data_IF_280773864244
#
_entry.id   IF_280773864244
#
_cell.length_a   1.000
_cell.length_b   1.000
_cell.length_c   1.000
_cell.angle_alpha   90.00
_cell.angle_beta   90.00
_cell.angle_gamma   90.00
#
_symmetry.space_group_name_H-M   'P 1'
#
loop_
_entity.id
_entity.type
_entity.pdbx_description
1 polymer ?
#
# COMPACT_ATOMS: atom_id res chain seq x y z
N UNK A 1 -59.29 65.59 25.19
CA UNK A 1 -58.37 66.30 24.81
C UNK A 1 -57.15 64.56 24.88
N UNK A 2 -57.45 63.99 23.03
CA UNK A 2 -56.44 63.73 23.18
C UNK A 2 -54.82 63.51 22.00
N UNK A 3 -54.09 62.80 23.28
CA UNK A 3 -52.44 62.96 22.24
C UNK A 3 -52.22 62.19 21.46
N UNK A 4 -52.06 62.21 20.64
CA UNK A 4 -51.34 61.75 19.47
C UNK A 4 -49.80 61.56 19.60
N UNK A 5 -49.55 59.97 19.67
CA UNK A 5 -48.34 59.48 19.83
C UNK A 5 -47.83 59.13 18.41
N UNK A 6 -46.78 59.84 17.94
CA UNK A 6 -46.18 59.14 16.46
C UNK A 6 -45.14 58.59 16.44
N UNK A 7 -45.76 56.94 16.23
CA UNK A 7 -44.62 56.09 16.18
C UNK A 7 -43.45 56.46 15.18
N UNK A 8 -42.04 56.54 15.56
CA UNK A 8 -41.28 56.58 14.76
C UNK A 8 -40.57 54.94 14.55
N UNK A 9 -40.75 54.85 13.36
CA UNK A 9 -40.55 53.42 13.04
C UNK A 9 -38.64 53.37 12.18
N UNK A 10 -37.81 53.10 13.16
CA UNK A 10 -36.64 52.64 12.73
C UNK A 10 -36.37 51.74 12.20
N UNK A 11 -36.03 52.14 10.74
CA UNK A 11 -35.51 51.21 9.48
C UNK A 11 -34.74 50.34 10.08
N UNK A 12 -34.06 49.17 10.46
CA UNK A 12 -32.67 48.36 10.80
C UNK A 12 -32.78 48.14 9.11
N UNK A 13 -31.60 48.61 8.25
CA UNK A 13 -31.31 47.98 6.96
C UNK A 13 -29.82 46.62 7.74
N UNK A 14 -30.31 45.61 7.23
CA UNK A 14 -30.14 44.52 7.91
C UNK A 14 -28.74 44.34 6.57
N UNK A 15 -27.33 44.63 6.20
CA UNK A 15 -26.34 44.73 5.73
C UNK A 15 -25.78 43.23 5.93
N UNK A 16 -26.52 42.23 5.43
CA UNK A 16 -26.03 40.82 4.99
C UNK A 16 -24.83 40.61 4.09
N UNK A 17 -23.47 40.87 4.94
CA UNK A 17 -22.14 40.04 4.15
C UNK A 17 -22.98 38.76 3.88
N UNK A 18 -22.71 38.39 2.82
CA UNK A 18 -22.28 37.51 2.20
C UNK A 18 -21.21 36.69 2.07
N UNK A 19 -21.14 36.22 3.17
CA UNK A 19 -19.46 35.27 2.91
C UNK A 19 -19.33 34.03 1.96
N UNK A 20 -19.13 34.69 0.53
CA UNK A 20 -18.63 33.50 -0.30
C UNK A 20 -17.68 32.41 0.00
N UNK A 21 -17.99 31.45 0.52
CA UNK A 21 -16.01 30.54 0.95
C UNK A 21 -15.66 30.46 -0.41
N UNK A 22 -14.77 31.37 -0.28
CA UNK A 22 -13.22 31.25 -1.64
C UNK A 22 -12.93 29.91 -1.68
N UNK A 23 -13.59 29.10 -2.02
CA UNK A 23 -13.30 27.62 -2.71
C UNK A 23 -12.01 27.82 -3.20
N UNK A 24 -10.63 27.94 -2.30
CA UNK A 24 -9.10 27.73 -2.39
C UNK A 24 -9.20 26.44 -2.96
N UNK A 25 -9.28 26.46 -4.30
CA UNK A 25 -8.28 24.88 -4.79
C UNK A 25 -7.34 24.46 -4.47
N UNK A 26 -7.41 23.51 -3.84
CA UNK A 26 -5.85 22.61 -2.61
C UNK A 26 -5.59 22.51 -4.01
N UNK A 27 -4.63 22.99 -3.87
CA UNK A 27 -2.83 22.42 -5.27
C UNK A 27 -2.78 20.84 -4.42
N UNK A 28 -3.86 19.68 -5.70
CA UNK A 28 -3.70 18.42 -5.96
C UNK A 28 -2.06 17.77 -6.33
N UNK A 29 -1.24 17.72 -5.30
CA UNK A 29 -0.91 16.78 -5.72
C UNK A 29 -0.78 15.47 -6.09
N UNK A 30 -0.17 15.31 -7.31
CA UNK A 30 -0.70 13.77 -7.18
C UNK A 30 0.68 13.35 -8.91
N UNK A 31 1.08 11.90 -8.76
CA UNK A 31 1.69 11.34 -10.04
C UNK A 31 0.76 10.48 -10.64
N UNK A 32 0.44 10.87 -12.25
CA UNK A 32 -0.91 10.42 -12.93
C UNK A 32 -0.01 9.83 -14.43
N UNK A 33 -1.13 8.75 -14.59
CA UNK A 33 -0.66 8.13 -16.02
C UNK A 33 -1.99 7.74 -16.30
N UNK A 34 -1.78 7.66 -18.13
CA UNK A 34 -2.67 7.44 -19.31
C UNK A 34 -2.35 5.97 -19.58
N UNK A 35 -1.70 4.70 -18.91
CA UNK A 35 -1.21 3.54 -19.22
C UNK A 35 -1.01 2.70 -17.89
N UNK A 36 -1.77 1.53 -17.58
CA UNK A 36 -0.81 0.51 -16.97
C UNK A 36 0.52 0.56 -16.51
N UNK A 37 1.14 -0.07 -15.12
CA UNK A 37 2.44 -0.27 -15.30
C UNK A 37 2.71 -1.61 -15.82
N UNK A 38 3.81 -1.46 -16.54
CA UNK A 38 4.43 -3.05 -16.89
C UNK A 38 5.44 -3.71 -16.68
N UNK A 39 6.05 -2.88 -15.85
CA UNK A 39 6.94 -3.06 -14.65
C UNK A 39 7.06 -2.21 -13.25
N UNK A 40 7.56 -2.93 -12.20
CA UNK A 40 7.58 -2.72 -10.62
C UNK A 40 7.61 -0.75 -10.05
N UNK A 41 8.84 -0.62 -10.95
CA UNK A 41 9.17 0.66 -11.16
C UNK A 41 8.06 1.63 -11.69
N UNK A 42 7.32 1.36 -12.28
CA UNK A 42 6.24 1.75 -12.53
C UNK A 42 4.98 1.72 -12.04
N UNK A 43 5.02 0.95 -11.05
CA UNK A 43 3.99 0.71 -10.11
C UNK A 43 3.57 1.51 -8.74
N UNK A 44 2.17 2.03 -8.33
CA UNK A 44 1.82 2.98 -7.55
C UNK A 44 2.20 2.57 -6.40
N UNK A 45 2.89 2.76 -5.28
CA UNK A 45 3.37 3.05 -4.28
C UNK A 45 2.47 3.06 -3.30
N UNK A 46 1.83 2.19 -1.97
CA UNK A 46 1.18 2.52 -0.99
C UNK A 46 1.54 1.97 0.50
N UNK A 47 1.32 2.58 1.46
CA UNK A 47 1.95 2.26 2.52
C UNK A 47 1.42 3.01 3.58
N UNK A 48 1.40 2.13 4.92
CA UNK A 48 1.18 2.47 6.37
C UNK A 48 2.26 2.40 7.17
N UNK A 49 3.68 1.81 7.15
CA UNK A 49 4.64 1.78 7.86
C UNK A 49 4.66 0.27 7.97
N UNK A 50 3.96 -0.90 8.29
CA UNK A 50 3.64 -2.19 8.04
C UNK A 50 3.68 -2.92 7.09
N UNK A 51 2.44 -2.94 6.24
CA UNK A 51 1.96 -2.77 4.94
C UNK A 51 1.92 -2.05 4.17
N UNK A 52 2.42 -3.07 2.66
CA UNK A 52 3.18 -2.13 1.74
C UNK A 52 1.80 -2.72 0.09
N UNK A 53 2.15 -2.03 -0.56
CA UNK A 53 1.62 -2.47 -1.77
C UNK A 53 1.48 -1.47 -2.87
N UNK A 54 2.37 -2.59 -4.10
CA UNK A 54 2.68 -1.47 -5.35
C UNK A 54 1.31 -1.64 -6.38
N UNK A 55 0.66 -1.30 -7.17
CA UNK A 55 -0.48 -1.31 -7.33
C UNK A 55 -0.10 -1.05 -9.49
N UNK A 56 -0.35 -1.92 -9.78
CA UNK A 56 0.24 -2.08 -11.54
C UNK A 56 -1.48 -1.17 -12.34
N UNK A 57 -2.22 -1.19 -11.53
CA UNK A 57 -3.49 -0.51 -12.56
C UNK A 57 -3.65 -1.29 -13.68
N UNK A 58 -3.52 -2.59 -14.13
CA UNK A 58 -4.31 -3.18 -15.53
C UNK A 58 -5.66 -3.25 -15.13
N UNK A 59 -6.48 -2.94 -16.59
CA UNK A 59 -7.99 -3.19 -16.16
C UNK A 59 -8.13 -4.52 -16.47
N UNK A 60 -7.39 -5.57 -17.27
CA UNK A 60 -8.35 -7.08 -17.24
C UNK A 60 -7.79 -7.69 -16.43
N UNK A 61 -6.33 -7.85 -15.88
CA UNK A 61 -5.54 -8.47 -14.43
C UNK A 61 -5.27 -7.49 -13.82
N UNK A 62 -5.84 -7.07 -12.88
CA UNK A 62 -5.05 -6.45 -11.48
C UNK A 62 -3.97 -7.10 -11.11
N UNK A 63 -2.66 -6.61 -10.52
CA UNK A 63 -1.93 -6.99 -9.65
C UNK A 63 -1.33 -5.69 -8.63
N UNK A 64 -1.45 -6.50 -7.44
CA UNK A 64 -0.63 -5.48 -6.48
C UNK A 64 -0.27 -6.01 -5.76
N UNK A 65 1.64 -6.17 -6.02
CA UNK A 65 2.29 -6.92 -5.05
C UNK A 65 2.24 -5.95 -3.30
N UNK A 66 2.20 -7.18 -2.75
CA UNK A 66 2.34 -6.95 -1.15
C UNK A 66 3.35 -7.55 -0.23
N UNK A 67 3.76 -6.43 0.59
CA UNK A 67 4.48 -6.48 1.54
C UNK A 67 4.24 -6.53 2.97
N UNK A 68 4.80 -6.74 3.57
CA UNK A 68 4.64 -6.77 5.51
C UNK A 68 6.24 -6.80 6.38
N UNK A 69 6.33 -5.79 6.83
CA UNK A 69 7.60 -5.40 7.44
C UNK A 69 8.24 -6.48 8.13
N UNK A 70 7.67 -7.25 8.64
CA UNK A 70 8.57 -7.89 9.42
C UNK A 70 8.80 -9.56 8.74
N UNK A 71 8.37 -9.31 7.54
CA UNK A 71 9.10 -10.87 6.59
C UNK A 71 10.21 -11.05 6.06
N UNK A 72 11.20 -11.59 6.35
CA UNK A 72 12.02 -11.84 6.75
C UNK A 72 12.76 -13.08 6.64
N UNK A 73 14.03 -13.40 5.65
CA UNK A 73 14.51 -14.58 5.99
C UNK A 73 15.26 -14.98 7.01
N UNK A 74 15.34 -16.43 7.46
CA UNK A 74 15.73 -16.88 8.32
C UNK A 74 15.13 -17.09 9.56
N UNK A 75 15.47 -16.87 10.43
CA UNK A 75 14.88 -16.96 12.47
C UNK A 75 15.73 -16.24 13.15
N UNK A 76 15.54 -15.88 14.23
CA UNK A 76 16.67 -15.19 15.13
C UNK A 76 18.04 -16.45 15.39
N UNK A 77 18.66 -15.79 15.50
CA UNK A 77 19.74 -16.15 15.51
C UNK A 77 21.35 -15.31 15.78
N UNK A 78 22.12 -15.57 16.79
CA UNK A 78 23.20 -15.59 17.71
C UNK A 78 24.20 -15.48 16.58
N UNK A 79 24.71 -14.91 15.85
CA UNK A 79 25.57 -14.55 15.07
C UNK A 79 26.96 -13.91 15.23
N UNK A 80 27.66 -13.45 16.22
CA UNK A 80 28.96 -12.99 16.76
C UNK A 80 29.56 -14.45 16.34
N UNK A 81 30.95 -14.45 16.14
CA UNK A 81 31.92 -15.74 16.16
C UNK A 81 32.72 -15.56 17.13
N UNK A 82 32.52 -16.43 17.70
CA UNK A 82 32.94 -16.25 19.83
C UNK A 82 34.44 -16.35 19.64
N UNK A 83 34.79 -16.94 19.15
CA UNK A 83 36.49 -16.84 18.51
C UNK A 83 36.98 -15.18 17.80
N UNK A 84 36.14 -14.63 17.67
CA UNK A 84 36.71 -13.12 16.91
C UNK A 84 37.95 -12.83 18.08
N UNK A 85 37.53 -12.99 19.26
CA UNK A 85 38.63 -11.85 20.46
C UNK A 85 39.36 -12.32 19.98
N UNK A 86 39.87 -13.25 20.01
CA UNK A 86 41.63 -14.06 20.37
C UNK A 86 41.97 -13.11 18.72
N UNK A 87 41.70 -12.93 17.85
CA UNK A 87 42.28 -12.84 16.30
C UNK A 87 42.46 -11.14 16.42
N UNK A 88 41.50 -10.29 17.11
CA UNK A 88 41.52 -8.91 16.52
C UNK A 88 43.06 -8.39 17.08
N UNK A 89 43.64 -8.95 18.40
CA UNK A 89 45.05 -7.95 18.26
C UNK A 89 45.81 -8.66 17.28
N UNK A 90 45.75 -9.23 16.51
CA UNK A 90 46.99 -9.81 14.97
C UNK A 90 46.07 -9.06 14.29
N UNK A 91 44.84 -8.93 14.00
CA UNK A 91 44.15 -8.19 12.65
C UNK A 91 45.28 -6.72 12.94
N UNK A 92 45.03 -5.92 14.18
CA UNK A 92 45.83 -4.75 14.50
C UNK A 92 46.96 -4.45 14.17
N UNK A 93 48.34 -5.60 14.74
CA UNK A 93 49.25 -5.77 14.31
C UNK A 93 49.52 -5.72 12.35
N UNK A 94 48.67 -6.17 12.26
CA UNK A 94 48.80 -6.30 10.41
C UNK A 94 48.46 -4.94 9.81
N UNK A 95 47.29 -4.59 10.38
CA UNK A 95 47.12 -3.05 10.21
C UNK A 95 48.10 -1.99 10.58
N UNK A 96 48.51 -1.95 11.25
CA UNK A 96 49.82 -1.68 11.96
C UNK A 96 51.08 -1.37 10.92
N UNK A 97 51.81 -2.83 10.71
CA UNK A 97 52.43 -2.83 10.08
C UNK A 97 52.21 -2.56 7.79
N UNK A 98 51.01 -1.78 8.06
CA UNK A 98 50.78 -1.69 6.91
C UNK A 98 50.11 -2.49 6.16
N UNK A 99 49.94 -4.06 6.63
CA UNK A 99 49.87 -5.51 5.72
C UNK A 99 48.03 -5.57 5.68
N UNK A 100 47.62 -4.63 4.78
CA UNK A 100 46.15 -4.32 5.14
C UNK A 100 45.48 -5.67 4.57
N UNK A 101 45.88 -6.23 3.08
CA UNK A 101 45.62 -7.72 2.72
C UNK A 101 44.90 -8.27 3.45
N UNK A 102 46.29 -8.95 4.50
CA UNK A 102 46.49 -10.29 5.15
C UNK A 102 45.37 -9.70 5.97
N UNK A 103 45.29 -8.62 6.70
CA UNK A 103 44.34 -7.93 7.67
C UNK A 103 42.99 -8.67 7.50
N UNK A 104 42.81 -8.18 6.48
CA UNK A 104 41.58 -8.44 5.56
C UNK A 104 41.10 -9.74 5.63
N UNK A 105 41.68 -10.48 5.10
CA UNK A 105 42.16 -11.61 4.74
C UNK A 105 41.70 -12.34 6.46
N UNK A 106 42.19 -12.36 7.29
CA UNK A 106 42.55 -12.76 8.55
C UNK A 106 41.09 -12.18 9.60
N UNK A 107 40.64 -10.94 9.08
CA UNK A 107 39.56 -10.68 9.79
C UNK A 107 38.16 -11.08 9.38
N UNK A 108 38.13 -11.47 7.77
CA UNK A 108 37.00 -12.19 7.13
C UNK A 108 36.98 -13.89 7.58
N UNK A 109 38.00 -13.97 7.72
CA UNK A 109 38.08 -16.12 8.52
C UNK A 109 37.47 -15.60 9.27
N UNK A 110 38.45 -15.04 10.18
CA UNK A 110 38.04 -15.73 11.83
C UNK A 110 37.47 -14.20 12.65
N UNK A 111 37.34 -12.94 12.60
CA UNK A 111 36.49 -12.07 13.07
C UNK A 111 35.28 -12.43 12.76
N UNK A 112 34.71 -12.09 11.32
CA UNK A 112 33.60 -11.78 11.28
C UNK A 112 32.89 -12.86 11.33
N UNK A 113 31.38 -12.27 11.40
CA UNK A 113 30.28 -13.16 11.58
C UNK A 113 29.98 -14.28 10.99
N UNK A 114 29.36 -15.47 11.58
CA UNK A 114 29.23 -16.62 10.20
C UNK A 114 28.56 -16.50 9.29
N UNK A 115 27.13 -15.41 9.56
CA UNK A 115 26.42 -15.11 8.47
C UNK A 115 26.54 -13.45 7.58
N UNK A 116 27.52 -12.97 6.75
CA UNK A 116 27.85 -11.76 6.51
C UNK A 116 27.23 -10.66 5.70
N UNK A 117 26.04 -11.22 5.00
CA UNK A 117 25.15 -10.47 4.41
C UNK A 117 23.80 -10.24 5.07
N UNK A 118 23.83 -10.57 6.17
CA UNK A 118 22.43 -10.09 6.96
C UNK A 118 21.11 -11.16 6.01
N UNK A 119 19.94 -10.96 6.79
CA UNK A 119 18.85 -11.67 6.41
C UNK A 119 18.25 -10.79 5.38
N UNK A 120 18.05 -11.27 3.90
CA UNK A 120 16.94 -10.36 3.69
C UNK A 120 15.46 -9.87 4.05
N UNK A 121 15.19 -9.08 3.37
CA UNK A 121 13.70 -8.93 3.15
C UNK A 121 12.91 -9.62 2.24
N UNK A 122 11.93 -9.98 2.45
CA UNK A 122 10.95 -10.72 1.60
C UNK A 122 9.36 -10.24 1.32
N UNK A 123 8.94 -10.33 -0.05
CA UNK A 123 8.05 -10.12 -0.81
C UNK A 123 6.92 -10.74 0.02
N UNK A 124 5.82 -10.48 0.20
CA UNK A 124 4.68 -11.12 0.52
C UNK A 124 4.42 -12.24 -0.78
N UNK A 125 4.15 -11.51 -1.57
CA UNK A 125 3.47 -12.44 -2.91
C UNK A 125 2.91 -11.28 -3.73
N UNK A 126 1.19 -11.80 -4.36
CA UNK A 126 0.64 -10.87 -5.18
C UNK A 126 -0.88 -11.02 -4.71
N UNK A 127 -1.31 -9.86 -4.71
CA UNK A 127 -3.27 -10.28 -4.74
C UNK A 127 -3.09 -9.69 -6.54
N UNK A 128 -3.86 -10.62 -7.05
CA UNK A 128 -4.60 -10.73 -8.50
C UNK A 128 -5.89 -11.21 -8.17
N UNK A 129 -6.19 -9.65 -9.34
CA UNK A 129 -7.53 -9.53 -10.05
C UNK A 129 -8.18 -9.42 -10.89
N UNK A 130 -9.04 -10.76 -11.34
CA UNK A 130 -9.00 -10.92 -12.74
C UNK A 130 -10.50 -10.70 -13.59
N UNK A 131 -10.67 -9.92 -14.28
CA UNK A 131 -11.99 -9.03 -14.66
C UNK A 131 -12.28 -9.49 -16.10
N UNK A 132 -13.28 -10.19 -15.78
CA UNK A 132 -13.69 -10.76 -17.34
C UNK A 132 -14.05 -9.76 -18.29
N UNK A 133 -13.68 -9.52 -19.48
CA UNK A 133 -14.00 -9.11 -20.45
C UNK A 133 -13.66 -7.68 -20.49
N UNK A 134 -12.35 -7.73 -19.58
CA UNK A 134 -11.84 -5.87 -19.57
C UNK A 134 -10.61 -5.70 -19.99
N UNK A 135 -9.91 -6.52 -21.21
CA UNK A 135 -8.87 -6.26 -21.74
C UNK A 135 -9.12 -5.42 -23.51
N UNK A 136 -10.10 -4.88 -23.16
CA UNK A 136 -10.54 -3.84 -23.96
C UNK A 136 -11.47 -2.98 -23.61
N UNK A 137 -10.78 -1.65 -23.18
CA UNK A 137 -10.50 -0.63 -22.56
C UNK A 137 -10.55 0.70 -23.48
N UNK A 138 -11.24 1.78 -22.57
CA UNK A 138 -10.63 3.00 -23.60
C UNK A 138 -10.58 4.09 -22.06
N UNK A 139 -10.43 5.59 -22.03
CA UNK A 139 -10.44 6.19 -20.90
C UNK A 139 -9.62 6.39 -20.49
N UNK A 140 -8.70 5.27 -20.37
CA UNK A 140 -7.99 4.84 -18.88
C UNK A 140 -6.92 6.16 -18.34
N UNK A 141 -7.38 5.99 -16.85
CA UNK A 141 -6.51 6.91 -16.29
C UNK A 141 -5.98 6.30 -14.72
N UNK A 142 -4.93 6.15 -14.43
CA UNK A 142 -4.24 5.87 -13.22
C UNK A 142 -3.45 7.19 -12.33
N UNK A 143 -3.67 7.03 -11.23
CA UNK A 143 -2.88 8.26 -10.13
C UNK A 143 -2.59 7.43 -8.74
N UNK A 144 -1.91 8.71 -7.93
CA UNK A 144 -1.41 8.67 -7.08
C UNK A 144 -1.54 9.95 -6.13
N UNK A 145 -2.69 9.64 -5.44
CA UNK A 145 -2.92 10.90 -4.48
C UNK A 145 -1.85 11.36 -3.85
N UNK A 146 -0.75 12.53 -3.91
CA UNK A 146 -0.18 12.39 -2.41
C UNK A 146 -1.03 13.20 -1.17
N UNK A 147 -1.94 13.65 -1.47
CA UNK A 147 -2.63 14.38 -0.28
C UNK A 147 -3.57 13.67 0.37
N UNK A 148 -4.07 12.08 -0.21
CA UNK A 148 -4.73 11.67 0.32
C UNK A 148 -4.25 9.90 0.12
N UNK A 149 -3.00 9.60 0.10
CA UNK A 149 -2.51 8.42 0.14
C UNK A 149 -3.45 7.66 -0.71
N UNK A 150 -3.72 7.24 -1.86
CA UNK A 150 -4.58 6.91 -2.25
C UNK A 150 -4.62 6.43 -3.86
N UNK A 151 -4.55 5.37 -4.51
CA UNK A 151 -3.93 4.90 -5.32
C UNK A 151 -5.56 5.29 -6.65
N UNK A 152 -5.63 5.31 -7.28
CA UNK A 152 -7.31 5.68 -8.08
C UNK A 152 -6.99 5.17 -9.72
N UNK A 153 -7.48 4.21 -10.15
CA UNK A 153 -7.68 3.70 -11.48
C UNK A 153 -9.27 3.85 -12.25
N UNK A 154 -9.27 4.46 -12.94
CA UNK A 154 -10.73 4.25 -13.69
C UNK A 154 -10.33 4.10 -15.12
N UNK A 155 -11.27 3.80 -16.09
CA UNK A 155 -10.97 3.41 -17.26
C UNK A 155 -12.52 2.57 -17.91
N UNK A 156 -13.07 2.68 -19.51
CA UNK A 156 -14.38 2.21 -19.52
C UNK A 156 -14.10 1.23 -20.74
N UNK A 157 -15.06 -0.10 -20.64
CA UNK A 157 -15.15 -0.79 -21.00
C UNK A 157 -17.09 -0.54 -21.36
N UNK A 158 -16.73 -0.55 -22.95
CA UNK A 158 -17.86 -0.88 -23.90
C UNK A 158 -18.47 0.60 -23.25
N UNK A 159 -20.20 0.80 -22.58
CA UNK A 159 -20.55 2.18 -22.07
C UNK A 159 -20.55 1.96 -20.87
N UNK A 160 -19.83 1.36 -19.94
CA UNK A 160 -19.66 1.28 -18.45
C UNK A 160 -18.28 1.92 -17.88
N UNK A 161 -18.40 3.35 -16.86
CA UNK A 161 -16.76 3.40 -16.62
C UNK A 161 -16.92 2.71 -15.28
N UNK A 162 -15.45 2.26 -14.96
CA UNK A 162 -15.07 1.65 -13.99
C UNK A 162 -14.60 2.09 -13.50
N UNK A 163 -14.15 2.48 -11.66
CA UNK A 163 -13.03 2.63 -10.80
C UNK A 163 -12.83 1.79 -9.70
N UNK A 164 -11.41 2.01 -9.63
CA UNK A 164 -10.85 1.24 -8.33
C UNK A 164 -10.32 2.13 -7.48
N UNK A 165 -10.71 1.90 -6.29
CA UNK A 165 -9.83 2.72 -5.14
C UNK A 165 -9.37 1.80 -4.22
N UNK A 166 -7.92 2.49 -3.93
CA UNK A 166 -6.85 1.67 -3.40
C UNK A 166 -6.21 2.64 -2.21
N UNK A 167 -6.58 1.98 -1.09
CA UNK A 167 -5.65 2.68 0.41
C UNK A 167 -5.07 1.31 1.35
N UNK A 168 -4.05 1.73 2.01
CA UNK A 168 -3.50 1.02 2.85
C UNK A 168 -3.29 1.85 4.27
N UNK A 169 -4.76 1.86 4.60
CA UNK A 169 -5.53 2.06 6.18
C UNK A 169 -4.39 1.69 7.09
N UNK A 170 -3.90 2.95 7.61
CA UNK A 170 -3.16 3.07 9.39
C UNK A 170 -4.15 2.60 10.01
N UNK A 171 -5.10 2.99 10.25
CA UNK A 171 -5.87 2.77 11.62
C UNK A 171 -6.70 1.72 11.41
N UNK A 172 -6.63 0.67 10.91
CA UNK A 172 -7.44 -0.25 10.22
C UNK A 172 -6.21 -1.83 10.33
N UNK A 173 -5.28 -1.53 9.64
CA UNK A 173 -3.50 -1.79 10.04
C UNK A 173 -4.00 -3.14 8.45
N UNK A 174 -5.28 -3.10 7.08
CA UNK A 174 -5.66 -3.61 5.97
C UNK A 174 -5.54 -2.93 5.02
N UNK A 175 -5.06 -3.52 3.56
CA UNK A 175 -5.24 -3.19 2.29
C UNK A 175 -6.91 -3.05 2.11
N UNK A 176 -7.46 -1.75 1.63
CA UNK A 176 -8.53 -2.16 1.47
C UNK A 176 -8.40 -1.59 -0.21
N UNK A 177 -9.49 -1.90 -1.03
CA UNK A 177 -9.71 -2.23 -2.53
C UNK A 177 -11.25 -1.81 -3.21
N UNK A 178 -12.17 -0.83 -2.92
CA UNK A 178 -13.20 -0.38 -3.52
C UNK A 178 -13.04 -0.31 -4.97
N UNK A 179 -13.93 -1.12 -5.55
CA UNK A 179 -14.71 -1.79 -7.19
C UNK A 179 -15.78 -0.86 -7.10
N UNK A 180 -15.91 -0.25 -8.09
CA UNK A 180 -17.29 0.27 -8.09
C UNK A 180 -17.28 0.75 -10.19
N UNK A 181 -18.80 0.91 -10.56
CA UNK A 181 -19.44 0.65 -11.70
C UNK A 181 -20.19 2.11 -11.82
N UNK A 182 -20.49 2.70 -12.98
CA UNK A 182 -21.46 3.68 -12.86
C UNK A 182 -22.67 2.97 -13.06
N UNK A 183 -22.82 1.88 -13.87
CA UNK A 183 -24.17 1.39 -13.72
C UNK A 183 -24.47 -0.26 -12.78
N UNK A 184 -25.21 -0.77 -12.58
CA UNK A 184 -25.63 -1.37 -11.69
C UNK A 184 -25.61 -3.27 -12.50
N UNK A 185 -24.65 -3.66 -10.96
CA UNK A 185 -24.50 -5.35 -11.94
C UNK A 185 -23.34 -5.80 -12.60
N UNK A 186 -22.40 -4.06 -12.90
CA UNK A 186 -21.16 -4.34 -13.45
C UNK A 186 -19.86 -5.18 -12.95
N UNK A 187 -19.65 -5.24 -11.53
CA UNK A 187 -18.59 -5.66 -10.94
C UNK A 187 -18.40 -7.74 -10.74
N UNK A 188 -17.66 -7.34 -12.12
CA UNK A 188 -17.61 -9.02 -11.68
C UNK A 188 -16.70 -9.51 -11.46
N UNK A 189 -15.58 -10.14 -10.97
CA UNK A 189 -13.87 -10.61 -10.50
C UNK A 189 -14.00 -12.24 -10.48
N UNK A 190 -12.68 -12.82 -10.49
CA UNK A 190 -12.02 -13.42 -9.48
C UNK A 190 -10.42 -12.86 -8.98
N UNK A 191 -10.44 -12.96 -7.42
CA UNK A 191 -9.49 -12.62 -6.52
C UNK A 191 -8.39 -13.59 -6.17
N UNK A 192 -7.33 -13.51 -6.15
CA UNK A 192 -6.67 -14.55 -5.57
C UNK A 192 -5.03 -14.23 -4.68
N UNK A 193 -4.65 -14.71 -3.50
CA UNK A 193 -2.93 -14.45 -3.24
C UNK A 193 -2.49 -15.75 -3.82
N UNK A 194 -1.16 -15.14 -4.25
CA UNK A 194 -0.38 -15.85 -4.85
C UNK A 194 0.79 -15.53 -3.91
N UNK A 195 2.45 -16.11 -4.26
CA UNK A 195 3.66 -15.74 -3.25
C UNK A 195 4.27 -16.82 -4.31
N UNK A 196 5.93 -15.73 -4.19
CA UNK A 196 6.98 -16.16 -4.64
C UNK A 196 7.99 -17.22 -3.30
N UNK A 197 7.17 -17.38 -2.39
CA UNK A 197 7.67 -18.65 -1.35
C UNK A 197 7.19 -19.96 -1.74
N UNK A 198 8.14 -20.61 -1.69
CA UNK A 198 8.02 -22.26 -1.48
C UNK A 198 7.25 -22.59 -0.56
N UNK A 199 6.70 -23.93 -0.91
CA UNK A 199 5.69 -24.79 0.22
C UNK A 199 4.37 -23.58 0.90
N UNK A 200 3.98 -22.64 0.29
CA UNK A 200 2.71 -21.93 0.45
C UNK A 200 1.62 -22.59 0.37
N UNK A 201 0.79 -22.97 1.23
CA UNK A 201 -0.63 -23.21 1.34
C UNK A 201 -1.71 -21.89 1.92
N UNK A 202 -2.78 -22.41 -0.08
CA UNK A 202 -3.38 -21.50 -0.15
C UNK A 202 -4.52 -22.37 0.57
N UNK A 203 -5.62 -21.94 1.20
CA UNK A 203 -6.87 -22.11 1.09
C UNK A 203 -8.22 -21.02 0.91
N UNK A 204 -9.36 -22.24 0.93
CA UNK A 204 -10.89 -21.11 1.11
C UNK A 204 -11.20 -21.33 2.80
N UNK A 205 -11.63 -20.72 3.29
CA UNK A 205 -11.85 -20.79 4.33
C UNK A 205 -13.59 -19.80 4.90
N UNK A 206 -14.54 -20.84 4.93
CA UNK A 206 -15.48 -19.36 4.98
C UNK A 206 -16.11 -18.66 3.82
N UNK A 207 -16.05 -16.86 3.65
CA UNK A 207 -16.23 -15.88 2.82
C UNK A 207 -14.42 -15.52 2.52
N UNK A 208 -13.62 -16.25 2.81
CA UNK A 208 -11.98 -15.84 2.52
C UNK A 208 -11.24 -16.78 2.20
N UNK A 209 -9.97 -16.43 1.30
CA UNK A 209 -9.19 -16.81 0.67
C UNK A 209 -7.71 -16.80 2.12
N UNK A 210 -7.30 -17.58 2.30
CA UNK A 210 -6.17 -17.10 3.29
C UNK A 210 -4.83 -18.31 2.16
N UNK A 211 -3.66 -17.58 2.52
CA UNK A 211 -2.50 -17.91 1.93
C UNK A 211 -1.37 -17.85 3.29
N UNK A 212 -0.62 -18.86 3.57
CA UNK A 212 0.31 -18.83 4.65
C UNK A 212 1.53 -19.91 3.97
N UNK A 213 2.32 -19.65 4.77
CA UNK A 213 3.54 -19.72 4.72
C UNK A 213 5.01 -19.79 5.53
N UNK A 214 6.11 -20.03 5.13
CA UNK A 214 7.17 -19.63 6.05
C UNK A 214 8.17 -19.16 5.30
N UNK A 215 9.06 -18.04 5.86
CA UNK A 215 9.94 -17.14 4.98
C UNK A 215 11.21 -18.22 4.98
N UNK A 216 11.70 -17.86 3.97
CA UNK A 216 13.10 -18.43 2.56
C UNK A 216 14.08 -18.95 4.14
N UNK A 217 14.75 -20.11 3.44
CA UNK A 217 16.34 -20.55 4.39
C UNK A 217 16.98 -19.25 3.35
N UNK A 218 18.07 -18.62 4.23
CA UNK A 218 19.24 -18.23 3.63
C UNK A 218 20.99 -18.21 4.62
N UNK A 219 21.84 -18.42 4.07
CA UNK A 219 22.73 -18.44 4.70
C UNK A 219 23.32 -19.22 5.84
N UNK A 220 21.97 -20.97 5.58
CA UNK A 220 22.77 -21.86 6.76
C UNK A 220 21.21 -21.96 7.69
N UNK A 221 20.63 -20.89 7.57
CA UNK A 221 19.69 -21.15 8.43
C UNK A 221 18.24 -20.70 7.23
N UNK A 222 17.42 -21.90 8.35
CA UNK A 222 15.88 -22.07 7.64
C UNK A 222 15.07 -21.27 8.23
N UNK A 223 14.49 -20.54 7.62
CA UNK A 223 13.40 -19.74 7.90
C UNK A 223 12.37 -20.03 9.07
N UNK A 224 11.83 -19.30 9.87
CA UNK A 224 11.14 -19.59 11.18
C UNK A 224 9.75 -18.73 11.13
N UNK A 225 10.04 -17.61 10.36
CA UNK A 225 9.17 -16.72 10.34
C UNK A 225 7.87 -16.88 9.05
N UNK A 226 6.32 -16.98 10.66
CA UNK A 226 5.41 -17.78 9.66
C UNK A 226 5.01 -16.40 9.39
N UNK A 227 3.81 -16.63 7.95
CA UNK A 227 3.43 -15.57 7.72
C UNK A 227 1.85 -15.97 7.25
N UNK A 228 0.90 -15.51 7.22
CA UNK A 228 -0.63 -15.30 6.47
C UNK A 228 -1.08 -14.33 5.91
N UNK A 229 -1.68 -14.26 4.57
CA UNK A 229 -2.07 -13.75 4.71
C UNK A 229 -4.00 -13.60 3.74
N UNK A 230 -4.53 -12.58 4.49
CA UNK A 230 -6.40 -13.45 4.13
C UNK A 230 -7.02 -12.19 3.16
N UNK A 231 -7.74 -12.65 2.67
CA UNK A 231 -8.50 -11.98 1.79
C UNK A 231 -9.71 -12.12 2.36
N UNK A 232 -11.17 -11.23 1.77
CA UNK A 232 -12.01 -11.08 2.12
C UNK A 232 -12.84 -10.14 1.68
N UNK A 233 -14.18 -10.33 1.46
CA UNK A 233 -14.72 -9.07 0.38
C UNK A 233 -16.18 -8.80 1.29
N UNK A 234 -16.68 -7.70 0.72
CA UNK A 234 -18.00 -7.27 1.01
C UNK A 234 -18.67 -6.39 -0.52
N UNK A 235 -19.65 -6.88 -0.78
CA UNK A 235 -20.31 -6.35 -2.12
C UNK A 235 -21.85 -5.74 -1.49
N UNK A 236 -22.36 -4.88 -2.86
CA UNK A 236 -23.62 -4.90 -2.68
C UNK A 236 -24.09 -5.34 -3.94
N UNK A 237 -25.28 -5.50 -3.55
CA UNK A 237 -25.95 -6.85 -4.93
C UNK A 237 -24.76 -7.78 -5.50
N UNK A 238 -25.08 -8.63 -6.50
CA UNK A 238 -24.39 -9.40 -6.67
C UNK A 238 -24.49 -10.78 -5.63
N UNK A 239 -23.36 -11.80 -6.42
CA UNK A 239 -22.70 -12.93 -5.42
C UNK A 239 -21.69 -12.87 -5.38
N UNK A 240 -21.18 -13.52 -3.78
CA UNK A 240 -19.49 -13.71 -3.86
C UNK A 240 -19.76 -15.47 -3.44
N UNK A 241 -18.19 -15.74 -3.85
CA UNK A 241 -17.88 -17.40 -3.82
C UNK A 241 -16.61 -17.04 -3.20
N UNK A 242 -16.40 -18.09 -2.31
CA UNK A 242 -14.97 -18.42 -2.09
C UNK A 242 -14.66 -20.35 -1.96
N UNK A 243 -13.71 -20.84 -3.34
CA UNK A 243 -13.65 -22.07 -3.15
C UNK A 243 -12.11 -21.98 -4.26
N UNK A 244 -11.35 -23.14 -4.04
CA UNK A 244 -10.51 -23.51 -4.20
C UNK A 244 -9.46 -22.27 -4.16
N UNK A 245 -8.97 -21.68 -3.01
CA UNK A 245 -8.70 -20.36 -3.20
C UNK A 245 -8.19 -19.30 -4.13
N UNK A 246 -9.59 -19.27 -4.56
CA UNK A 246 -10.33 -17.87 -5.29
C UNK A 246 -11.23 -17.46 -4.69
N UNK A 247 -11.33 -16.16 -4.73
CA UNK A 247 -12.86 -15.13 -4.27
C UNK A 247 -13.14 -14.91 -5.14
N UNK A 248 -14.36 -15.42 -6.02
CA UNK A 248 -15.10 -14.84 -6.89
C UNK A 248 -16.46 -13.99 -6.80
N UNK A 249 -16.95 -12.46 -7.28
CA UNK A 249 -17.89 -11.86 -7.36
C UNK A 249 -18.23 -11.69 -8.58
N UNK A 250 -19.40 -12.03 -8.43
CA UNK A 250 -20.35 -12.01 -10.14
C UNK A 250 -21.55 -10.55 -10.12
N UNK A 251 -21.72 -9.76 -11.13
CA UNK A 251 -22.88 -9.09 -11.13
C UNK A 251 -23.10 -7.97 -9.91
N UNK A 252 -22.25 -7.61 -8.78
CA UNK A 252 -21.88 -6.88 -7.86
C UNK A 252 -22.78 -5.29 -8.34
N UNK A 253 -22.70 -4.54 -7.63
CA UNK A 253 -23.29 -2.76 -7.89
C UNK A 253 -22.16 -2.08 -7.54
N UNK A 254 -21.50 -2.92 -6.49
CA UNK A 254 -19.87 -2.51 -5.73
C UNK A 254 -19.27 -3.23 -4.77
N UNK A 255 -17.86 -3.62 -5.20
CA UNK A 255 -17.52 -4.58 -4.12
C UNK A 255 -16.19 -3.77 -3.18
N UNK A 256 -15.55 -4.24 -2.14
CA UNK A 256 -14.74 -3.53 -1.38
C UNK A 256 -13.51 -5.32 -0.78
N UNK A 257 -13.54 -5.18 -1.39
CA UNK A 257 -11.68 -6.66 -0.86
C UNK A 257 -10.97 -5.99 0.08
N UNK A 258 -10.93 -6.81 0.98
CA UNK A 258 -9.78 -6.47 1.79
C UNK A 258 -8.71 -7.37 2.38
N UNK A 259 -7.40 -6.74 2.35
CA UNK A 259 -6.31 -7.57 2.86
C UNK A 259 -6.10 -7.53 4.08
N UNK A 260 -5.45 -8.15 4.52
CA UNK A 260 -4.93 -8.16 5.81
C UNK A 260 -3.81 -9.58 5.90
N UNK A 261 -2.56 -8.78 5.73
CA UNK A 261 -0.89 -9.39 6.15
C UNK A 261 -0.10 -9.77 7.51
N UNK A 262 -0.24 -10.73 7.90
CA UNK A 262 0.75 -10.49 9.28
C UNK A 262 1.96 -11.99 9.14
N UNK A 263 2.96 -11.53 10.30
CA UNK A 263 3.76 -12.58 10.60
C UNK A 263 3.91 -12.84 12.31
N UNK A 264 4.45 -14.17 12.74
CA UNK A 264 4.22 -14.25 13.67
C UNK A 264 5.40 -13.89 14.66
N UNK A 265 6.20 -12.95 13.84
CA UNK A 265 6.93 -11.67 14.60
C UNK A 265 6.63 -10.66 15.88
N UNK A 266 7.30 -11.01 16.92
CA UNK A 266 7.19 -10.06 18.04
C UNK A 266 8.02 -9.11 18.03
N UNK A 267 9.23 -9.71 18.17
CA UNK A 267 10.33 -8.77 17.72
C UNK A 267 11.65 -9.85 17.98
N UNK A 268 13.59 -9.26 17.92
CA UNK A 268 14.14 -9.77 17.21
C UNK A 268 14.81 -11.35 17.98
N UNK A 269 14.28 -11.33 19.20
CA UNK A 269 14.36 -12.95 20.05
C UNK A 269 12.97 -13.42 19.95
N UNK A 270 11.56 -13.24 19.69
CA UNK A 270 10.61 -13.77 19.81
C UNK A 270 9.49 -13.74 18.38
N UNK A 271 9.94 -15.30 18.32
CA UNK A 271 8.59 -15.52 16.94
C UNK A 271 8.09 -16.38 17.13
N UNK A 272 6.88 -15.99 18.33
CA UNK A 272 6.12 -16.91 18.84
C UNK A 272 4.90 -16.36 18.82
N UNK A 273 4.59 -15.42 17.88
CA UNK A 273 3.27 -14.68 17.44
C UNK A 273 2.19 -15.32 16.89
N UNK A 274 0.65 -15.15 16.85
CA UNK A 274 0.06 -15.82 15.83
C UNK A 274 -0.39 -15.20 14.73
N UNK A 275 -0.12 -15.26 13.38
CA UNK A 275 -0.61 -14.15 12.43
C UNK A 275 -1.81 -14.63 11.39
N UNK A 276 -2.41 -15.78 12.12
CA UNK A 276 -4.06 -15.67 11.65
C UNK A 276 -4.84 -15.20 12.88
N UNK A 277 -4.37 -15.28 14.29
CA UNK A 277 -5.21 -14.13 15.06
C UNK A 277 -5.21 -12.62 14.92
N UNK A 278 -3.59 -12.10 14.57
CA UNK A 278 -3.46 -10.97 14.09
C UNK A 278 -4.57 -10.61 12.80
N UNK A 279 -4.65 -11.34 11.75
CA UNK A 279 -5.19 -11.15 10.59
C UNK A 279 -6.88 -10.65 10.98
N UNK A 280 -7.34 -11.92 11.93
CA UNK A 280 -9.08 -11.91 12.10
C UNK A 280 -8.86 -10.64 13.05
N UNK A 281 -8.17 -10.19 14.05
CA UNK A 281 -8.59 -8.90 14.69
C UNK A 281 -8.19 -8.02 13.79
N UNK A 282 -7.91 -7.66 12.77
CA UNK A 282 -7.74 -6.47 12.29
C UNK A 282 -9.27 -6.54 11.08
N UNK A 283 -9.35 -7.36 10.79
CA UNK A 283 -10.50 -8.06 9.47
C UNK A 283 -11.55 -7.32 10.33
N UNK A 284 -12.24 -7.89 11.61
CA UNK A 284 -13.09 -7.91 12.43
C UNK A 284 -13.19 -6.58 12.76
N UNK A 285 -12.13 -5.86 12.86
CA UNK A 285 -12.61 -3.94 13.50
C UNK A 285 -12.92 -3.47 12.00
N UNK A 286 -11.98 -3.68 10.97
CA UNK A 286 -11.98 -2.87 9.33
C UNK A 286 -13.23 -3.31 9.46
N UNK A 287 -14.03 -4.63 9.07
CA UNK A 287 -15.17 -5.25 7.99
C UNK A 287 -16.58 -4.76 8.71
N UNK A 288 -16.46 -3.90 10.23
CA UNK A 288 -17.56 -3.05 10.81
C UNK A 288 -17.58 -1.69 10.49
N UNK A 289 -16.47 -0.98 9.59
CA UNK A 289 -16.35 0.22 9.30
C UNK A 289 -16.95 0.78 7.89
N UNK A 290 -17.91 1.55 7.68
CA UNK A 290 -18.29 1.65 6.52
C UNK A 290 -16.83 2.61 5.58
N UNK A 291 -16.93 2.44 4.64
CA UNK A 291 -15.64 2.61 3.69
C UNK A 291 -15.42 4.25 3.82
N UNK A 292 -16.75 5.06 3.31
CA UNK A 292 -16.20 6.38 4.18
C UNK A 292 -15.45 6.57 5.12
N UNK A 293 -16.09 5.91 6.30
CA UNK A 293 -15.03 6.54 7.23
C UNK A 293 -14.16 5.95 7.67
N UNK A 294 -13.58 4.66 7.28
CA UNK A 294 -12.29 4.45 6.67
C UNK A 294 -11.50 5.12 6.09
N UNK A 295 -12.09 5.51 4.47
CA UNK A 295 -11.21 6.68 3.90
C UNK A 295 -10.81 7.43 4.65
N UNK A 296 -11.97 8.21 5.36
CA UNK A 296 -11.45 9.60 6.18
C UNK A 296 -10.96 9.25 7.13
N UNK A 297 -10.72 8.34 7.85
CA UNK A 297 -9.71 7.98 9.01
C UNK A 297 -8.39 7.69 8.37
N UNK A 298 -8.10 7.22 6.96
CA UNK A 298 -7.11 6.94 6.68
C UNK A 298 -6.40 8.28 5.96
N UNK A 299 -7.31 9.26 5.52
CA UNK A 299 -7.04 10.54 4.98
C UNK A 299 -6.32 11.04 6.29
N UNK A 300 -6.98 11.58 7.04
CA UNK A 300 -6.63 12.29 8.22
C UNK A 300 -5.73 11.95 9.20
N UNK A 301 -5.31 10.02 9.36
CA UNK A 301 -3.79 9.94 9.53
C UNK A 301 -2.96 10.28 8.70
N UNK A 302 -3.17 10.04 7.67
CA UNK A 302 -1.88 10.12 6.83
C UNK A 302 -1.65 11.78 6.18
N UNK A 303 -2.48 12.96 6.45
CA UNK A 303 -2.64 14.46 6.77
C UNK A 303 -1.37 14.77 7.83
N UNK A 304 -2.31 14.20 9.04
CA UNK A 304 -1.12 14.73 10.05
C UNK A 304 0.40 14.71 10.02
N UNK A 305 0.87 13.68 9.31
CA UNK A 305 1.98 13.70 9.28
C UNK A 305 2.31 14.09 8.18
N UNK A 306 2.19 13.80 6.67
CA UNK A 306 2.11 14.92 5.54
C UNK A 306 1.84 16.04 5.31
N UNK A 307 0.91 16.49 6.00
CA UNK A 307 0.28 17.90 5.71
C UNK A 307 1.18 18.71 6.72
N UNK A 308 2.46 18.43 7.32
CA UNK A 308 3.45 19.27 8.18
C UNK A 308 4.50 20.10 7.33
N UNK A 309 5.16 19.92 6.40
CA UNK A 309 5.43 20.20 4.93
C UNK A 309 4.90 20.17 3.83
N UNK A 310 5.11 21.05 3.16
CA UNK A 310 5.08 21.91 1.75
C UNK A 310 6.35 22.18 1.39
N UNK A 311 6.50 22.51 -0.13
CA UNK A 311 7.45 22.73 -1.01
C UNK A 311 6.83 23.06 -2.41
N UNK A 312 6.67 24.38 -2.54
CA UNK A 312 6.44 24.59 -3.87
C UNK A 312 7.22 25.44 -4.35
N UNK A 313 7.60 25.02 -5.92
CA UNK A 313 8.92 25.70 -6.60
C UNK A 313 8.31 26.60 -7.70
N UNK A 314 6.64 26.54 -8.16
CA UNK A 314 6.19 27.51 -8.70
C UNK A 314 5.18 26.48 -9.84
N UNK A 315 4.45 26.76 -10.22
CA UNK A 315 3.67 26.01 -11.27
C UNK A 315 4.24 26.22 -12.76
N UNK A 316 3.71 25.45 -13.85
CA UNK A 316 3.54 25.12 -14.85
C UNK A 316 2.99 24.77 -15.80
N UNK A 317 2.65 24.62 -16.80
CA UNK A 317 1.73 23.58 -17.86
C UNK A 317 1.72 22.03 -18.11
N UNK A 318 3.29 21.83 -17.40
CA UNK A 318 4.06 20.36 -16.88
C UNK A 318 3.02 19.11 -16.48
N UNK A 319 2.45 20.21 -15.20
CA UNK A 319 1.34 19.04 -14.66
C UNK A 319 0.16 18.59 -15.61
N UNK A 320 0.30 19.29 -16.53
CA UNK A 320 -0.83 18.49 -17.74
C UNK A 320 -0.50 16.86 -18.37
N UNK A 321 0.67 16.88 -18.36
CA UNK A 321 1.55 16.03 -18.77
C UNK A 321 1.97 15.07 -18.05
N UNK A 322 2.01 13.50 -18.33
CA UNK A 322 1.58 12.27 -17.46
C UNK A 322 3.40 12.24 -16.98
N UNK A 323 3.45 11.90 -15.63
CA UNK A 323 4.14 12.14 -14.80
C UNK A 323 5.42 11.16 -14.97
N UNK A 324 5.56 9.65 -16.11
CA UNK A 324 6.65 9.46 -17.11
C UNK A 324 7.34 10.37 -17.56
N UNK A 325 6.19 10.55 -18.59
CA UNK A 325 6.87 11.72 -19.67
C UNK A 325 7.49 13.09 -19.03
N UNK A 326 7.13 13.32 -17.90
CA UNK A 326 7.78 14.24 -17.35
C UNK A 326 9.22 13.88 -16.68
N UNK A 327 9.58 12.86 -16.00
CA UNK A 327 10.82 12.44 -16.14
C UNK A 327 11.14 12.45 -16.83
N UNK A 328 11.54 11.73 -18.02
CA UNK A 328 11.97 12.00 -19.12
C UNK A 328 12.21 12.71 -19.77
N UNK A 329 11.76 13.60 -19.63
CA UNK A 329 12.11 14.86 -20.33
C UNK A 329 12.71 16.39 -19.60
N UNK A 330 12.77 15.79 -18.57
CA UNK A 330 13.49 16.53 -16.94
C UNK A 330 14.50 16.93 -17.45
N UNK A 331 15.88 16.63 -18.27
CA UNK A 331 16.55 17.38 -18.82
C UNK A 331 16.85 18.68 -19.58
N UNK A 332 15.47 18.15 -20.49
CA UNK A 332 15.37 19.27 -21.38
C UNK A 332 14.14 20.24 -21.44
N UNK A 333 13.55 19.94 -20.36
CA UNK A 333 12.30 21.03 -19.55
C UNK A 333 12.70 21.70 -18.47
N UNK A 334 12.04 22.97 -18.18
CA UNK A 334 12.18 23.35 -16.82
C UNK A 334 10.84 23.24 -16.49
N UNK A 335 11.01 22.18 -15.71
CA UNK A 335 10.18 21.72 -14.76
C UNK A 335 9.73 21.60 -13.17
N UNK A 336 9.63 22.64 -12.75
CA UNK A 336 9.74 23.57 -11.95
C UNK A 336 8.58 22.44 -10.57
N UNK A 337 7.49 22.13 -11.34
CA UNK A 337 6.38 21.70 -10.49
C UNK A 337 6.86 19.97 -10.18
N UNK A 338 8.17 19.02 -11.07
CA UNK A 338 8.10 18.02 -10.47
C UNK A 338 9.36 17.83 -9.81
#
# INVERSE_FOLDING_TARGET
MIKNWKKNTCKFAAFSLLFLPSFLKAEEYKLWYDKPASVWTEALPLGNGRLGAMVYGNPGIEQIQLNEETLWAGRPNNNPNPNALEFIPKVRELVFAGKYLEAQTLATEKVMSKTNSGMPYQSFGDLRIAFPGHTRYTDYYRELSLDSARAIVTYKVNDVNFKREIITSFPDQVIIIRLTADKPNQITLNAQLTSPHQDVMIASVGDSVTLSGVSSWHEGLKGKVDFEGKLTAIQQGGVTTCSDGVLAIEKADEAILYVSLATNFNNYKDITGDPAARNRACLKDALRKPYARQKADHVASFAKYMGRVSLNLGENKAKEVTTDMRVQNFASTNDAHL
#
